data_IF_366809609143
#
_entry.id   IF_366809609143
#
_cell.length_a   1.000
_cell.length_b   1.000
_cell.length_c   1.000
_cell.angle_alpha   90.00
_cell.angle_beta   90.00
_cell.angle_gamma   90.00
#
_symmetry.space_group_name_H-M   'P 1'
#
loop_
_entity.id
_entity.type
_entity.pdbx_description
1 polymer ?
#
# COMPACT_ATOMS: atom_id res chain seq x y z
N UNK A 1 -3.96 2.49 7.90
CA UNK A 1 -5.36 3.47 8.41
C UNK A 1 -5.96 2.98 8.74
N UNK A 2 -7.95 3.41 8.93
CA UNK A 2 -9.05 2.84 9.69
C UNK A 2 -9.92 3.18 8.56
N UNK A 3 -10.96 2.94 8.21
CA UNK A 3 -12.37 3.37 7.64
C UNK A 3 -13.61 3.89 8.06
N UNK A 4 -14.78 4.33 7.63
CA UNK A 4 -15.70 4.81 7.74
C UNK A 4 -16.28 4.17 9.28
N UNK A 5 -16.79 2.56 9.67
CA UNK A 5 -17.20 2.26 9.86
C UNK A 5 -16.33 1.32 11.45
N UNK A 6 -14.44 2.01 10.91
CA UNK A 6 -13.72 1.12 11.31
C UNK A 6 -12.64 2.22 11.27
N UNK A 7 -12.92 3.50 12.79
CA UNK A 7 -11.63 4.64 12.20
C UNK A 7 -10.49 4.35 12.80
N UNK A 8 -10.23 3.20 12.61
CA UNK A 8 -8.65 2.81 13.53
C UNK A 8 -7.58 2.63 13.32
N UNK A 9 -6.68 2.92 13.18
CA UNK A 9 -5.44 2.61 12.49
C UNK A 9 -4.98 0.65 13.37
N UNK A 10 -4.75 0.13 12.21
CA UNK A 10 -4.47 -0.80 12.79
C UNK A 10 -5.39 -2.18 13.17
N UNK A 11 -6.49 -1.60 13.22
CA UNK A 11 -7.52 -2.38 13.65
C UNK A 11 -7.89 -3.54 12.68
N UNK A 12 -7.87 -3.09 11.41
CA UNK A 12 -8.17 -4.52 10.30
C UNK A 12 -6.81 -5.85 10.67
N UNK A 13 -5.93 -5.62 10.83
CA UNK A 13 -5.33 -6.55 11.02
C UNK A 13 -5.04 -7.35 12.29
N UNK A 14 -5.33 -6.43 13.36
CA UNK A 14 -6.03 -6.98 14.81
C UNK A 14 -7.13 -7.95 14.65
N UNK A 15 -8.06 -7.79 13.66
CA UNK A 15 -9.46 -8.29 13.86
C UNK A 15 -8.96 -9.81 12.83
N UNK A 16 -8.41 -9.38 11.86
CA UNK A 16 -7.29 -10.43 10.61
C UNK A 16 -7.08 -11.72 11.62
N UNK A 17 -6.27 -11.41 12.37
CA UNK A 17 -5.34 -12.17 13.23
C UNK A 17 -6.82 -12.82 14.28
N UNK A 18 -7.52 -12.35 14.44
CA UNK A 18 -8.67 -12.91 15.44
C UNK A 18 -9.04 -13.87 14.29
N UNK A 19 -9.84 -13.38 13.16
CA UNK A 19 -10.22 -14.48 12.10
C UNK A 19 -9.48 -15.78 11.86
N UNK A 20 -7.85 -15.97 12.62
CA UNK A 20 -7.04 -16.88 12.07
C UNK A 20 -6.77 -17.13 11.14
N UNK A 21 -6.48 -15.19 10.33
CA UNK A 21 -5.59 -14.51 9.50
C UNK A 21 -3.94 -14.33 9.73
N UNK A 22 -3.13 -14.80 9.01
CA UNK A 22 -1.65 -13.86 9.15
C UNK A 22 -1.78 -12.69 9.07
N UNK A 23 -2.76 -12.52 9.15
CA UNK A 23 -2.66 -10.29 8.72
C UNK A 23 -3.56 -10.09 7.35
N UNK A 24 -3.53 -9.38 7.05
CA UNK A 24 -3.52 -8.78 6.00
C UNK A 24 -1.97 -8.21 5.34
N UNK A 25 -2.45 -8.86 4.00
CA UNK A 25 -1.58 -7.79 2.81
C UNK A 25 -2.07 -7.21 1.59
N UNK A 26 -1.23 -6.24 1.04
CA UNK A 26 -1.49 -5.79 -0.45
C UNK A 26 -0.46 -5.03 -1.14
N UNK A 27 -0.53 -5.34 -2.85
CA UNK A 27 0.91 -4.47 -3.21
C UNK A 27 0.33 -3.59 -4.61
N UNK A 28 1.39 -3.27 -4.83
CA UNK A 28 0.84 -2.47 -6.58
C UNK A 28 1.64 -2.77 -6.98
N UNK A 29 1.02 -2.87 -8.21
CA UNK A 29 1.20 -3.50 -9.51
C UNK A 29 1.18 -2.50 -10.64
N UNK A 30 2.23 -2.74 -12.21
CA UNK A 30 1.95 -1.28 -12.80
C UNK A 30 0.65 -0.59 -13.04
N UNK A 31 -0.56 -1.47 -13.05
CA UNK A 31 -1.98 -1.50 -13.61
C UNK A 31 -3.19 -1.51 -12.41
N UNK A 32 -2.55 -1.74 -11.52
CA UNK A 32 -3.85 -2.50 -10.56
C UNK A 32 -2.96 -2.28 -9.38
N UNK A 33 -3.78 -2.34 -8.12
CA UNK A 33 -3.12 -2.83 -6.76
C UNK A 33 -4.13 -3.69 -6.15
N UNK A 34 -3.83 -5.10 -5.49
CA UNK A 34 -4.42 -6.04 -5.26
C UNK A 34 -3.92 -5.75 -3.75
N UNK A 35 -5.53 -6.36 -3.17
CA UNK A 35 -6.20 -6.06 -1.64
C UNK A 35 -6.09 -7.89 -1.17
N UNK A 36 -5.13 -8.41 -0.67
CA UNK A 36 -5.38 -10.36 0.15
C UNK A 36 -5.70 -10.15 1.32
N UNK A 37 -6.11 -11.17 1.50
CA UNK A 37 -6.78 -11.52 3.12
C UNK A 37 -6.84 -13.24 2.61
N UNK A 38 -6.26 -13.99 3.83
CA UNK A 38 -6.46 -15.43 3.86
C UNK A 38 -6.40 -15.94 5.48
N UNK A 39 -7.38 -16.83 5.69
CA UNK A 39 -7.99 -17.62 6.84
C UNK A 39 -7.98 -18.54 6.91
N UNK A 40 -7.90 -19.36 8.09
CA UNK A 40 -7.34 -20.73 8.00
C UNK A 40 -9.02 -21.64 7.72
N UNK A 41 -10.15 -20.84 7.69
CA UNK A 41 -11.22 -20.88 7.30
C UNK A 41 -12.38 -20.52 6.66
N UNK A 42 -13.57 -21.03 6.48
CA UNK A 42 -14.34 -19.70 5.56
C UNK A 42 -15.48 -18.84 6.50
N UNK A 43 -15.49 -19.31 7.87
CA UNK A 43 -16.25 -18.47 8.86
C UNK A 43 -15.25 -17.66 9.37
N UNK A 44 -13.93 -17.54 9.18
CA UNK A 44 -13.05 -16.12 9.49
C UNK A 44 -13.11 -15.48 8.03
N UNK A 45 -13.20 -15.73 7.21
CA UNK A 45 -13.34 -14.81 5.65
C UNK A 45 -14.46 -14.24 5.85
N UNK A 46 -15.75 -14.84 5.77
CA UNK A 46 -16.78 -14.50 6.04
C UNK A 46 -17.17 -13.30 7.04
N UNK A 47 -16.41 -13.37 8.44
CA UNK A 47 -16.38 -12.22 9.23
C UNK A 47 -15.39 -10.96 8.78
N UNK A 48 -14.73 -11.68 8.04
CA UNK A 48 -13.32 -10.37 8.10
C UNK A 48 -13.90 -9.76 6.88
N UNK A 49 -14.31 -10.56 5.92
CA UNK A 49 -14.88 -9.69 4.29
C UNK A 49 -15.28 -8.52 4.25
N UNK A 50 -16.45 -8.25 5.18
CA UNK A 50 -17.10 -6.68 5.22
C UNK A 50 -16.50 -5.44 5.69
N UNK A 51 -15.44 -6.33 6.68
CA UNK A 51 -14.71 -4.80 7.35
C UNK A 51 -13.33 -4.73 5.83
N UNK A 52 -13.20 -5.99 5.76
CA UNK A 52 -11.77 -5.79 5.17
C UNK A 52 -12.32 -5.08 3.67
N UNK A 53 -13.71 -4.67 3.42
CA UNK A 53 -14.30 -4.07 2.24
C UNK A 53 -14.70 -2.86 2.40
N UNK A 54 -14.52 -2.62 3.79
CA UNK A 54 -15.08 -1.28 4.23
C UNK A 54 -13.89 -0.36 4.30
N UNK A 55 -12.61 -0.89 4.63
CA UNK A 55 -11.08 -0.39 4.63
C UNK A 55 -10.97 -0.14 3.00
N UNK A 56 -10.96 -1.26 1.93
CA UNK A 56 -11.09 -0.80 0.62
C UNK A 56 -12.08 0.48 0.04
N UNK A 57 -13.33 0.17 0.36
CA UNK A 57 -13.72 1.04 -0.36
C UNK A 57 -14.85 2.43 -0.07
N UNK A 58 -14.32 2.98 1.44
CA UNK A 58 -14.76 3.57 2.98
C UNK A 58 -13.37 4.02 3.41
N UNK A 59 -11.75 4.11 2.93
CA UNK A 59 -10.87 4.26 3.71
C UNK A 59 -10.56 5.68 4.57
N UNK A 60 -10.55 6.11 5.10
CA UNK A 60 -10.55 7.89 6.36
C UNK A 60 -9.48 8.72 5.67
N UNK A 61 -8.61 7.81 4.64
CA UNK A 61 -7.84 9.04 4.17
C UNK A 61 -7.24 10.28 4.99
N UNK A 62 -6.89 9.94 6.57
CA UNK A 62 -6.59 11.48 7.04
C UNK A 62 -5.41 11.99 6.69
N UNK A 63 -5.14 13.25 7.05
CA UNK A 63 -4.30 14.11 6.58
C UNK A 63 -2.77 13.23 7.62
N UNK A 64 -2.80 13.19 8.89
CA UNK A 64 -1.99 12.50 9.93
C UNK A 64 -1.69 10.89 9.04
N UNK A 65 -2.80 10.01 8.49
CA UNK A 65 -2.42 9.18 7.74
C UNK A 65 -1.57 9.04 6.76
N UNK A 66 -1.59 10.67 6.11
CA UNK A 66 -0.83 10.72 4.88
C UNK A 66 0.33 11.33 5.33
N UNK A 67 0.34 12.14 6.09
CA UNK A 67 1.74 12.54 6.43
C UNK A 67 2.72 11.47 7.22
N UNK A 68 2.44 10.46 8.01
CA UNK A 68 2.95 8.84 8.05
C UNK A 68 3.20 8.22 7.13
N UNK A 69 2.62 7.67 6.39
CA UNK A 69 2.35 6.66 5.38
C UNK A 69 3.27 7.17 4.15
N UNK A 70 2.77 8.21 3.73
CA UNK A 70 3.65 8.47 2.06
C UNK A 70 4.99 9.84 2.37
N UNK A 71 4.54 10.79 2.83
CA UNK A 71 5.59 11.69 2.73
C UNK A 71 5.50 12.98 3.61
N UNK A 72 6.59 13.07 4.57
CA UNK A 72 6.58 14.83 5.12
C UNK A 72 8.22 15.17 5.31
N UNK A 73 8.15 16.36 5.99
CA UNK A 73 9.69 16.63 6.00
C UNK A 73 9.23 17.18 7.70
N UNK A 74 10.39 16.14 8.58
CA UNK A 74 10.59 16.07 9.98
C UNK A 74 11.06 17.31 10.60
N UNK A 75 10.98 17.07 12.42
CA UNK A 75 11.39 18.34 12.16
C UNK A 75 12.89 18.72 12.48
N UNK A 76 13.89 17.61 11.61
CA UNK A 76 15.47 17.77 11.73
C UNK A 76 15.88 18.75 9.93
N UNK A 77 14.16 18.97 9.52
CA UNK A 77 14.34 19.38 8.16
C UNK A 77 14.78 17.84 7.04
N UNK A 78 14.57 17.00 7.11
CA UNK A 78 15.10 15.54 6.45
C UNK A 78 13.69 14.96 5.81
N UNK A 79 13.48 14.82 4.84
CA UNK A 79 11.80 13.97 4.16
C UNK A 79 11.85 12.77 4.82
N UNK A 80 10.77 12.46 5.16
CA UNK A 80 10.45 10.46 5.77
C UNK A 80 9.24 10.52 5.49
N UNK A 81 8.95 9.24 5.82
CA UNK A 81 7.56 8.74 5.48
C UNK A 81 7.65 7.32 5.09
N UNK A 82 6.20 6.71 5.48
CA UNK A 82 6.52 4.72 5.05
C UNK A 82 7.22 4.53 3.58
N UNK A 83 5.93 5.13 2.93
CA UNK A 83 6.82 4.87 1.16
C UNK A 83 7.70 5.21 0.77
N UNK A 84 7.91 6.70 1.14
CA UNK A 84 9.23 7.61 0.84
C UNK A 84 10.61 6.95 1.43
N UNK A 85 10.37 6.45 2.36
CA UNK A 85 11.76 5.17 2.90
C UNK A 85 11.98 4.16 2.00
N UNK A 86 10.82 3.39 1.47
CA UNK A 86 10.55 2.09 0.89
C UNK A 86 11.22 2.77 -0.36
N UNK A 87 10.65 3.66 -1.13
CA UNK A 87 11.26 4.07 -2.35
C UNK A 87 12.67 4.02 -2.86
N UNK A 88 13.18 5.20 -1.61
CA UNK A 88 14.68 6.11 -1.47
C UNK A 88 15.42 4.33 -1.58
N UNK A 89 15.41 3.50 -0.35
CA UNK A 89 15.88 2.25 -0.16
C UNK A 89 16.58 1.49 -1.88
N UNK A 90 15.40 1.55 -2.78
CA UNK A 90 15.35 1.09 -3.74
C UNK A 90 15.54 1.58 -5.07
N UNK A 91 15.36 2.96 -5.31
CA UNK A 91 15.52 3.34 -6.28
C UNK A 91 16.84 3.31 -7.05
N UNK A 92 18.05 3.63 -6.21
CA UNK A 92 19.37 3.29 -6.73
C UNK A 92 19.70 1.97 -6.58
N UNK A 93 18.70 0.55 -6.76
CA UNK A 93 19.24 -0.63 -7.26
C UNK A 93 19.03 -0.78 -8.57
N UNK A 94 20.24 -1.87 -8.90
CA UNK A 94 20.76 -1.72 -10.60
C UNK A 94 19.36 -2.70 -11.28
N UNK A 95 18.49 -3.29 -10.51
CA UNK A 95 17.36 -3.78 -10.95
C UNK A 95 15.73 -2.73 -11.35
N UNK A 96 15.96 -1.68 -10.05
CA UNK A 96 14.75 -0.77 -10.43
C UNK A 96 15.41 0.24 -11.58
N UNK A 97 16.57 0.37 -11.73
CA UNK A 97 17.05 1.43 -12.66
C UNK A 97 17.21 0.52 -14.32
N UNK A 98 17.12 -0.41 -14.15
CA UNK A 98 17.65 -1.43 -15.52
C UNK A 98 16.22 -1.59 -15.64
N UNK A 99 15.05 -2.07 -14.83
CA UNK A 99 13.71 -2.28 -15.11
C UNK A 99 12.89 -0.70 -15.87
N UNK A 100 13.01 0.19 -14.64
CA UNK A 100 12.51 1.56 -15.23
C UNK A 100 12.68 1.90 -16.81
N UNK A 101 14.26 2.19 -16.69
CA UNK A 101 14.51 2.46 -18.38
C UNK A 101 14.31 1.25 -19.26
N UNK A 102 14.15 0.46 -19.44
CA UNK A 102 13.54 -0.86 -20.55
C UNK A 102 12.13 -0.48 -20.55
N UNK A 103 11.20 -0.42 -19.26
CA UNK A 103 9.39 0.12 -19.83
C UNK A 103 9.64 1.21 -20.25
N UNK A 104 10.61 2.13 -19.91
CA UNK A 104 10.65 3.75 -21.30
C UNK A 104 10.88 3.38 -22.10
N UNK A 105 11.45 2.53 -22.87
CA UNK A 105 12.36 2.35 -23.87
C UNK A 105 11.01 1.93 -24.65
N UNK A 106 10.29 0.87 -24.10
CA UNK A 106 9.41 -0.80 -25.04
C UNK A 106 8.10 0.31 -24.70
N UNK A 107 7.42 1.45 -24.37
CA UNK A 107 6.49 1.95 -24.59
C UNK A 107 6.70 3.53 -24.78
N UNK A 108 7.04 4.23 -25.80
CA UNK A 108 7.20 5.06 -26.14
C UNK A 108 6.03 6.36 -26.30
N UNK A 109 5.76 7.27 -26.39
CA UNK A 109 4.54 8.48 -26.30
C UNK A 109 3.75 8.56 -25.16
N UNK A 110 2.99 9.00 -24.76
CA UNK A 110 2.29 8.88 -23.79
C UNK A 110 1.60 7.43 -23.02
N UNK A 111 2.07 7.11 -22.27
CA UNK A 111 1.31 5.53 -21.78
C UNK A 111 1.96 5.60 -19.97
N UNK A 112 1.18 5.09 -19.35
CA UNK A 112 1.37 5.03 -18.36
C UNK A 112 2.21 3.56 -17.49
N UNK A 113 2.24 2.78 -18.54
CA UNK A 113 2.92 1.43 -17.92
C UNK A 113 4.60 1.67 -18.10
N UNK A 114 5.03 2.82 -18.12
CA UNK A 114 6.45 3.57 -18.37
C UNK A 114 7.10 3.90 -17.01
N UNK A 115 5.78 4.39 -16.49
CA UNK A 115 5.81 5.34 -15.11
C UNK A 115 6.24 4.40 -14.02
N UNK A 116 7.15 4.77 -13.11
CA UNK A 116 7.17 4.17 -11.65
C UNK A 116 6.36 4.01 -10.69
N UNK A 117 5.16 3.16 -10.70
CA UNK A 117 4.13 3.14 -9.33
C UNK A 117 4.38 3.46 -8.46
N UNK A 118 5.52 2.95 -7.53
CA UNK A 118 5.69 3.33 -6.18
C UNK A 118 6.11 4.57 -5.73
N UNK A 119 6.87 5.04 -6.81
CA UNK A 119 7.18 6.39 -6.49
C UNK A 119 8.31 6.76 -6.42
N UNK A 120 8.99 7.37 -7.64
CA UNK A 120 10.57 7.95 -7.65
C UNK A 120 10.67 8.72 -8.93
#
# INVERSE_FOLDING_TARGET
MGSEDYPYKGLLDLLANRCLAQGTNAWTATDHTCYTIETAGSEGFINLLPIYLDHVLYATLTESGYVTEVHHVNGEGEDAGVVYCEMQARENSGRSRTHLALLRNLYPGHCGLKSETGGI
#
